data_IF_995476969670
#
_entry.id   IF_995476969670
#
_cell.length_a   1.000
_cell.length_b   1.000
_cell.length_c   1.000
_cell.angle_alpha   90.00
_cell.angle_beta   90.00
_cell.angle_gamma   90.00
#
_symmetry.space_group_name_H-M   'P 1'
#
loop_
_entity.id
_entity.type
_entity.pdbx_description
1 polymer ?
#
# COMPACT_ATOMS: atom_id res chain seq x y z
N UNK A 1 36.57 12.10 -5.48
CA UNK A 1 35.29 12.60 -5.35
C UNK A 1 34.97 13.47 -4.11
N UNK A 2 34.98 14.66 -3.51
CA UNK A 2 34.41 15.11 -2.33
C UNK A 2 32.91 14.46 -2.14
N UNK A 3 32.39 13.56 -1.00
CA UNK A 3 31.19 13.49 -1.27
C UNK A 3 30.21 15.05 -0.82
N UNK A 4 28.96 14.74 -1.54
CA UNK A 4 27.98 15.81 -1.55
C UNK A 4 27.10 15.73 0.24
N UNK A 5 27.01 16.94 0.01
CA UNK A 5 25.34 16.80 0.99
C UNK A 5 24.25 16.78 0.70
N UNK A 6 23.31 16.04 1.11
CA UNK A 6 22.38 15.72 0.38
C UNK A 6 21.07 15.60 1.46
N UNK A 7 19.66 16.07 1.08
CA UNK A 7 18.94 16.16 1.99
C UNK A 7 17.64 14.99 1.41
N UNK A 8 17.06 14.12 2.09
CA UNK A 8 16.19 13.39 1.77
C UNK A 8 14.86 13.90 2.68
N UNK A 9 13.80 13.99 2.35
CA UNK A 9 12.46 14.22 3.19
C UNK A 9 11.62 13.23 3.14
N UNK A 10 11.36 12.36 4.41
CA UNK A 10 10.47 11.07 4.64
C UNK A 10 11.55 10.04 4.83
N UNK A 11 11.43 9.24 5.88
CA UNK A 11 11.80 8.26 6.10
C UNK A 11 11.35 6.56 6.15
N UNK A 12 10.64 7.23 4.98
CA UNK A 12 9.71 5.34 4.65
C UNK A 12 10.43 4.80 3.09
N UNK A 13 10.27 3.93 2.82
CA UNK A 13 10.94 3.02 1.81
C UNK A 13 11.43 4.48 0.95
N UNK A 14 10.78 4.89 -0.16
CA UNK A 14 11.31 5.61 -1.11
C UNK A 14 12.71 6.53 -0.34
N UNK A 15 12.89 7.26 1.04
CA UNK A 15 13.82 8.24 1.43
C UNK A 15 15.34 7.05 1.84
N UNK A 16 14.36 5.95 2.20
CA UNK A 16 15.61 5.29 3.24
C UNK A 16 16.66 4.39 1.98
N UNK A 17 15.66 3.94 1.09
CA UNK A 17 16.33 3.21 0.01
C UNK A 17 17.12 4.59 -0.93
N UNK A 18 17.02 6.21 -1.06
CA UNK A 18 17.66 6.68 -1.65
C UNK A 18 18.85 7.15 -0.93
N UNK A 19 18.48 7.40 1.00
CA UNK A 19 19.60 7.42 1.88
C UNK A 19 20.90 6.62 1.65
N UNK A 20 20.31 5.49 2.02
CA UNK A 20 21.45 4.08 2.04
C UNK A 20 22.23 4.23 0.54
N UNK A 21 21.61 4.40 -0.58
CA UNK A 21 22.64 4.08 -2.26
C UNK A 21 23.06 5.78 -2.00
N UNK A 22 22.81 6.51 -1.65
CA UNK A 22 23.79 7.69 -1.52
C UNK A 22 25.14 7.80 -0.83
N UNK A 23 24.89 7.34 0.76
CA UNK A 23 25.58 6.83 1.06
C UNK A 23 26.80 5.83 1.49
N UNK A 24 26.42 5.06 0.77
CA UNK A 24 27.69 3.99 0.30
C UNK A 24 27.94 4.40 -0.64
N UNK A 25 27.57 5.85 -1.69
CA UNK A 25 28.47 6.11 -2.57
C UNK A 25 29.37 7.32 -2.40
N UNK A 26 29.22 7.54 -1.11
CA UNK A 26 30.28 8.27 -0.40
C UNK A 26 29.50 9.55 -0.19
N UNK A 27 28.57 9.67 -0.51
CA UNK A 27 27.57 11.45 0.16
C UNK A 27 27.13 11.21 1.05
N UNK A 28 27.24 12.97 1.92
CA UNK A 28 26.77 12.70 3.40
C UNK A 28 25.05 13.27 3.27
N UNK A 29 24.51 12.04 4.04
CA UNK A 29 22.95 12.69 3.90
C UNK A 29 22.07 12.62 5.16
N UNK A 30 21.53 13.75 4.90
CA UNK A 30 20.56 13.83 6.08
C UNK A 30 18.86 13.75 5.78
N UNK A 31 18.42 12.87 6.63
CA UNK A 31 16.87 12.80 6.36
C UNK A 31 16.08 13.90 7.75
N UNK A 32 15.14 14.26 6.93
CA UNK A 32 14.05 14.42 7.88
C UNK A 32 12.98 13.92 7.99
N UNK A 33 12.08 13.50 8.44
CA UNK A 33 10.70 13.07 9.03
C UNK A 33 9.86 14.05 9.93
N UNK A 34 8.63 14.32 9.55
CA UNK A 34 7.75 14.86 10.61
C UNK A 34 7.02 14.38 11.49
N UNK A 35 7.09 12.88 11.20
CA UNK A 35 7.03 11.85 12.48
C UNK A 35 7.84 11.78 13.29
N UNK A 36 7.65 11.22 14.62
CA UNK A 36 8.60 10.67 15.77
C UNK A 36 9.20 9.61 15.14
N UNK A 37 9.46 8.63 13.94
CA UNK A 37 9.56 7.31 13.89
C UNK A 37 9.86 7.05 12.24
N UNK A 38 11.00 6.37 11.77
CA UNK A 38 11.38 5.77 10.75
C UNK A 38 9.87 4.71 10.09
N UNK A 39 10.33 4.43 9.10
CA UNK A 39 9.71 3.23 8.42
C UNK A 39 8.34 3.90 7.26
N UNK A 40 7.84 5.34 7.44
CA UNK A 40 6.74 6.23 7.11
C UNK A 40 5.67 5.15 7.62
N UNK A 41 4.88 4.82 6.33
CA UNK A 41 3.25 4.27 6.40
C UNK A 41 3.76 2.33 7.33
N UNK A 42 4.74 1.56 6.77
CA UNK A 42 5.55 0.30 7.13
C UNK A 42 5.65 0.50 8.60
N UNK A 43 5.61 1.26 9.37
CA UNK A 43 6.23 1.43 10.56
C UNK A 43 5.28 0.73 11.54
N UNK A 44 6.22 -0.51 12.20
CA UNK A 44 5.66 -1.57 12.72
C UNK A 44 6.28 -1.45 14.67
N UNK A 45 5.76 -1.74 15.84
CA UNK A 45 6.04 -1.75 17.02
C UNK A 45 5.05 -3.11 17.70
N UNK A 46 5.91 -3.08 18.71
CA UNK A 46 4.72 -4.45 19.81
C UNK A 46 3.79 -3.29 21.15
N UNK A 47 2.78 -3.55 20.31
CA UNK A 47 1.68 -2.70 21.55
C UNK A 47 1.43 -3.65 22.98
N UNK A 48 1.04 -3.11 23.81
CA UNK A 48 0.64 -3.22 25.11
C UNK A 48 0.25 -4.74 25.26
N UNK A 49 -0.39 -5.38 24.32
CA UNK A 49 -0.42 -7.18 24.65
C UNK A 49 0.48 -7.77 24.15
N UNK A 50 1.76 -7.14 23.40
CA UNK A 50 2.66 -8.00 23.69
C UNK A 50 2.38 -8.09 21.59
N UNK A 51 1.55 -7.75 21.32
CA UNK A 51 1.55 -8.34 19.70
C UNK A 51 2.36 -7.45 19.19
N UNK A 52 2.85 -7.91 18.20
CA UNK A 52 3.33 -6.62 16.70
C UNK A 52 2.02 -6.36 16.09
N UNK A 53 2.41 -5.11 15.90
CA UNK A 53 1.11 -4.54 14.98
C UNK A 53 1.66 -3.52 14.12
N UNK A 54 1.68 -3.34 13.02
CA UNK A 54 1.94 -2.14 11.67
C UNK A 54 0.90 -0.96 12.12
N UNK A 55 1.54 0.06 12.53
CA UNK A 55 0.57 1.27 13.40
C UNK A 55 -0.57 2.34 12.19
N UNK A 56 0.00 1.74 10.74
CA UNK A 56 -0.66 2.10 9.56
C UNK A 56 -1.30 1.36 8.87
N UNK A 57 -1.81 0.12 9.23
CA UNK A 57 -2.65 -0.97 8.41
C UNK A 57 -1.22 -2.05 8.06
N UNK A 58 -2.13 -3.20 7.78
CA UNK A 58 -1.23 -4.18 7.66
C UNK A 58 -0.33 -4.51 6.15
N UNK A 59 0.84 -4.33 5.58
CA UNK A 59 2.11 -4.43 5.02
C UNK A 59 2.65 -5.46 4.93
N UNK A 60 2.26 -5.99 3.55
CA UNK A 60 2.56 -7.34 3.40
C UNK A 60 3.96 -7.38 1.57
N UNK A 61 4.79 -7.64 2.41
CA UNK A 61 5.96 -7.69 1.45
C UNK A 61 5.16 -8.80 -0.19
N UNK A 62 5.11 -8.25 -1.18
CA UNK A 62 5.01 -9.54 -2.41
C UNK A 62 5.86 -8.70 -3.74
N UNK A 63 6.23 -9.91 -4.31
CA UNK A 63 6.98 -9.11 -5.81
C UNK A 63 7.31 -10.27 -6.49
N UNK A 64 7.59 -10.10 -7.69
CA UNK A 64 8.14 -10.60 -8.73
C UNK A 64 9.48 -10.46 -9.11
N UNK A 65 9.98 -9.17 -8.55
CA UNK A 65 11.42 -8.57 -8.85
C UNK A 65 12.39 -8.84 -7.97
N UNK A 66 13.01 -9.96 -8.14
CA UNK A 66 14.30 -10.30 -7.70
C UNK A 66 15.30 -9.37 -7.55
N UNK A 67 15.60 -8.15 -7.94
CA UNK A 67 16.60 -7.07 -7.64
C UNK A 67 16.24 -6.72 -5.83
N UNK A 68 14.64 -6.24 -5.93
CA UNK A 68 14.28 -5.67 -4.24
C UNK A 68 14.81 -6.74 -3.68
N UNK A 69 14.24 -8.11 -4.03
CA UNK A 69 14.59 -8.96 -2.90
C UNK A 69 16.02 -9.08 -2.50
N UNK A 70 16.79 -9.15 -3.16
CA UNK A 70 18.19 -9.25 -3.12
C UNK A 70 18.81 -7.76 -2.04
N UNK A 71 17.52 -6.50 -3.07
CA UNK A 71 18.93 -5.26 -1.84
C UNK A 71 18.07 -5.43 -0.50
N UNK A 72 16.78 -6.21 -0.08
CA UNK A 72 16.05 -5.96 1.26
C UNK A 72 16.66 -7.17 1.80
N UNK A 73 17.40 -8.10 1.23
CA UNK A 73 17.60 -9.13 1.99
C UNK A 73 19.57 -9.24 2.73
N UNK A 74 19.65 -8.31 2.23
CA UNK A 74 21.04 -7.20 2.94
C UNK A 74 20.78 -6.56 4.68
N UNK A 75 19.33 -6.41 4.45
CA UNK A 75 18.77 -5.38 5.72
C UNK A 75 18.11 -6.91 6.95
N UNK A 76 18.15 -8.03 6.71
CA UNK A 76 17.50 -8.72 7.69
C UNK A 76 16.73 -9.98 7.02
N UNK A 77 16.35 -10.66 8.33
CA UNK A 77 15.65 -11.99 7.77
C UNK A 77 13.95 -11.77 7.77
N UNK A 78 13.98 -13.10 6.40
CA UNK A 78 12.73 -12.59 6.03
C UNK A 78 12.17 -13.71 6.06
N UNK A 79 10.80 -14.35 6.23
CA UNK A 79 9.79 -15.51 6.17
C UNK A 79 8.97 -15.74 5.27
N UNK A 80 9.01 -16.59 4.70
CA UNK A 80 7.89 -16.36 3.94
C UNK A 80 6.29 -16.70 4.45
N UNK A 81 5.18 -15.86 3.94
CA UNK A 81 3.86 -15.79 3.95
C UNK A 81 3.25 -16.04 2.78
N UNK A 82 2.54 -16.47 2.61
CA UNK A 82 1.07 -16.50 2.09
C UNK A 82 -0.14 -15.82 2.31
N UNK A 83 -0.54 -14.81 1.95
CA UNK A 83 -1.41 -13.93 2.64
C UNK A 83 -3.17 -14.71 2.06
N UNK A 84 -3.53 -14.39 2.84
CA UNK A 84 -5.56 -15.45 3.29
C UNK A 84 -6.27 -14.15 3.15
N UNK A 85 -7.15 -13.64 2.55
CA UNK A 85 -8.28 -12.40 2.63
C UNK A 85 -9.59 -13.61 2.57
N UNK A 86 -10.53 -13.30 3.83
CA UNK A 86 -11.95 -13.62 3.67
C UNK A 86 -12.85 -12.59 3.45
N UNK A 87 -13.63 -12.37 3.12
CA UNK A 87 -15.24 -11.49 2.82
C UNK A 87 -16.04 -11.86 3.98
N UNK A 88 -16.61 -11.37 4.75
CA UNK A 88 -17.86 -11.84 5.41
C UNK A 88 -19.19 -11.29 4.83
N UNK A 89 -19.56 -12.29 4.17
CA UNK A 89 -21.09 -11.71 3.72
C UNK A 89 -22.52 -11.59 4.44
N UNK A 90 -23.33 -11.03 4.15
CA UNK A 90 -24.38 -10.71 4.60
C UNK A 90 -25.35 -11.85 6.04
N UNK A 91 -24.69 -13.18 5.52
CA UNK A 91 -25.54 -14.28 5.41
C UNK A 91 -24.77 -14.38 6.54
N UNK A 92 -23.57 -14.37 7.14
CA UNK A 92 -22.77 -14.09 8.08
C UNK A 92 -21.74 -15.56 7.95
N UNK A 93 -21.91 -16.01 6.79
CA UNK A 93 -20.51 -16.89 6.20
C UNK A 93 -19.47 -15.75 5.54
N UNK A 94 -18.47 -16.90 5.50
CA UNK A 94 -16.98 -15.98 4.83
C UNK A 94 -17.03 -16.16 3.27
N UNK A 95 -16.28 -15.86 2.60
CA UNK A 95 -15.94 -16.34 0.81
C UNK A 95 -14.74 -16.22 1.02
N UNK A 96 -13.71 -17.02 0.32
CA UNK A 96 -11.94 -16.36 -0.03
C UNK A 96 -12.00 -15.44 -0.80
N UNK A 97 -11.47 -14.26 -0.73
CA UNK A 97 -11.02 -13.25 -2.08
C UNK A 97 -9.56 -13.08 -1.64
N UNK A 98 -9.17 -13.13 -3.33
CA UNK A 98 -9.96 -12.55 -4.36
C UNK A 98 -10.57 -14.03 -4.78
N UNK A 99 -12.00 -13.47 -5.63
CA UNK A 99 -12.83 -13.92 -6.03
C UNK A 99 -12.42 -15.63 -6.88
N UNK A 100 -12.68 -16.94 -6.08
CA UNK A 100 -12.49 -17.99 -6.92
C UNK A 100 -13.59 -18.93 -6.86
N UNK A 101 -13.12 -20.49 -7.59
CA UNK A 101 -14.53 -21.29 -7.71
C UNK A 101 -15.57 -21.18 -6.09
N UNK A 102 -14.40 -21.29 -5.22
CA UNK A 102 -15.14 -21.59 -4.01
C UNK A 102 -16.12 -20.93 -3.30
N UNK A 103 -15.09 -19.15 -3.56
CA UNK A 103 -16.26 -18.05 -3.55
C UNK A 103 -17.63 -18.41 -4.19
N UNK A 104 -17.64 -18.93 -5.35
CA UNK A 104 -18.70 -18.75 -6.43
C UNK A 104 -20.07 -19.88 -5.85
N UNK A 105 -19.40 -20.57 -5.54
CA UNK A 105 -19.90 -22.05 -4.84
C UNK A 105 -20.78 -21.47 -3.15
N UNK A 106 -20.17 -20.48 -2.65
CA UNK A 106 -20.85 -20.29 -1.60
C UNK A 106 -21.94 -18.82 -1.80
N UNK A 107 -21.57 -18.33 -2.56
CA UNK A 107 -22.76 -16.87 -3.13
C UNK A 107 -23.98 -17.59 -3.66
N UNK A 108 -23.56 -18.57 -5.11
CA UNK A 108 -24.32 -18.85 -5.65
C UNK A 108 -25.26 -20.08 -5.38
N UNK A 109 -24.78 -20.91 -3.37
CA UNK A 109 -25.51 -21.72 -3.35
C UNK A 109 -25.34 -23.14 -4.44
N UNK A 110 -24.09 -23.55 -5.11
CA UNK A 110 -23.87 -24.17 -5.55
C UNK A 110 -22.95 -24.97 -5.83
N UNK A 111 -22.81 -26.40 -6.37
CA UNK A 111 -21.46 -27.27 -6.84
C UNK A 111 -20.73 -26.65 -8.10
N UNK A 112 -19.60 -26.73 -8.13
CA UNK A 112 -18.88 -26.28 -9.60
C UNK A 112 -17.39 -27.32 -9.41
N UNK A 113 -17.42 -28.43 -10.05
CA UNK A 113 -16.96 -29.24 -10.64
C UNK A 113 -15.55 -29.19 -10.67
N UNK A 114 -15.40 -27.94 -11.65
CA UNK A 114 -13.83 -28.21 -12.31
C UNK A 114 -13.99 -26.25 -12.36
N UNK A 115 -12.77 -25.97 -13.29
CA UNK A 115 -12.83 -24.56 -13.68
C UNK A 115 -13.58 -24.39 -15.14
N UNK A 116 -14.07 -25.05 -15.83
CA UNK A 116 -14.69 -24.96 -17.10
C UNK A 116 -16.34 -24.32 -16.72
N UNK A 117 -16.94 -25.65 -15.26
CA UNK A 117 -18.08 -25.06 -14.48
C UNK A 117 -17.99 -23.69 -14.14
N UNK A 118 -17.19 -23.45 -13.58
CA UNK A 118 -17.11 -21.66 -12.85
C UNK A 118 -16.68 -20.79 -13.80
N UNK A 119 -16.11 -21.37 -15.15
CA UNK A 119 -16.22 -20.11 -16.38
C UNK A 119 -17.60 -20.06 -16.72
N UNK A 120 -17.97 -21.31 -16.84
CA UNK A 120 -19.67 -20.98 -17.84
C UNK A 120 -20.54 -20.57 -16.88
N UNK A 121 -20.36 -20.56 -15.38
CA UNK A 121 -21.70 -19.82 -14.56
C UNK A 121 -21.40 -18.56 -14.64
N UNK A 122 -19.98 -17.86 -14.64
CA UNK A 122 -20.05 -16.50 -14.95
C UNK A 122 -19.95 -15.62 -15.64
N UNK A 123 -19.43 -16.52 -16.74
CA UNK A 123 -20.28 -16.07 -18.29
C UNK A 123 -21.67 -15.83 -18.49
N UNK A 124 -22.85 -16.70 -17.67
CA UNK A 124 -23.81 -16.62 -17.74
C UNK A 124 -24.48 -15.71 -16.86
N UNK A 125 -23.37 -15.20 -16.02
CA UNK A 125 -24.14 -14.05 -15.08
C UNK A 125 -23.34 -12.59 -15.35
N UNK A 126 -22.01 -12.49 -15.98
CA UNK A 126 -21.90 -11.20 -16.52
C UNK A 126 -22.58 -10.75 -17.75
N UNK A 127 -22.25 -9.36 -18.12
CA UNK A 127 -22.96 -8.64 -19.27
C UNK A 127 -21.86 -8.38 -19.95
N UNK A 128 -21.85 -8.35 -21.26
CA UNK A 128 -21.34 -8.12 -22.23
C UNK A 128 -21.00 -6.61 -22.93
N UNK A 129 -19.46 -6.06 -22.19
CA UNK A 129 -19.34 -4.56 -22.06
C UNK A 129 -18.30 -4.54 -23.42
N UNK A 130 -17.70 -4.25 -24.34
CA UNK A 130 -16.76 -4.33 -25.14
C UNK A 130 -16.02 -3.18 -24.82
N UNK A 131 -16.46 -1.76 -24.03
CA UNK A 131 -15.60 -1.29 -23.65
C UNK A 131 -15.63 -0.44 -22.30
N UNK A 132 -15.46 -1.31 -21.56
CA UNK A 132 -15.65 -0.78 -19.61
C UNK A 132 -15.15 0.74 -19.56
N UNK A 133 -16.39 1.75 -19.71
CA UNK A 133 -16.02 3.44 -19.18
C UNK A 133 -15.65 3.18 -17.98
N UNK A 134 -15.84 2.49 -17.00
CA UNK A 134 -15.53 2.58 -15.70
C UNK A 134 -15.45 1.14 -14.98
N UNK A 135 -14.88 1.57 -13.42
CA UNK A 135 -15.03 0.14 -12.65
C UNK A 135 -15.78 -0.91 -12.44
N UNK A 136 -17.07 -0.07 -12.28
CA UNK A 136 -18.97 -0.97 -12.59
C UNK A 136 -19.00 -1.71 -14.00
N UNK A 137 -18.50 -1.18 -15.10
CA UNK A 137 -18.83 -1.83 -16.33
C UNK A 137 -17.60 -2.74 -16.37
N UNK A 138 -16.51 -3.00 -15.95
CA UNK A 138 -15.49 -3.84 -15.46
C UNK A 138 -15.52 -4.96 -14.37
N UNK A 139 -16.56 -4.47 -13.82
CA UNK A 139 -16.88 -5.59 -12.87
C UNK A 139 -17.80 -6.30 -13.37
N UNK A 140 -19.07 -5.85 -13.99
CA UNK A 140 -20.47 -6.06 -14.44
C UNK A 140 -19.92 -7.20 -15.54
N UNK A 141 -18.94 -6.53 -16.34
CA UNK A 141 -18.17 -7.69 -17.91
C UNK A 141 -17.34 -9.28 -17.39
N UNK A 142 -16.34 -8.98 -15.98
CA UNK A 142 -16.26 -10.10 -15.41
C UNK A 142 -16.88 -10.88 -14.67
N UNK A 143 -17.53 -10.45 -13.52
CA UNK A 143 -18.20 -11.06 -12.50
C UNK A 143 -19.80 -11.38 -12.60
N UNK A 144 -20.35 -10.25 -12.95
CA UNK A 144 -21.48 -9.82 -13.12
C UNK A 144 -22.25 -8.99 -12.35
N UNK A 145 -23.28 -8.65 -12.11
CA UNK A 145 -23.95 -7.36 -11.00
C UNK A 145 -24.03 -8.14 -9.51
N UNK A 146 -24.17 -9.20 -9.40
CA UNK A 146 -24.78 -9.77 -8.19
C UNK A 146 -23.36 -10.02 -7.50
N UNK A 147 -22.10 -10.25 -8.01
CA UNK A 147 -20.86 -10.40 -7.32
C UNK A 147 -20.36 -9.13 -6.85
N UNK A 148 -20.58 -8.14 -8.02
CA UNK A 148 -20.24 -6.98 -8.23
C UNK A 148 -20.92 -5.98 -6.98
N UNK A 149 -22.35 -6.30 -6.67
CA UNK A 149 -22.70 -5.20 -5.77
C UNK A 149 -22.41 -6.10 -4.40
N UNK A 150 -22.49 -7.66 -4.22
CA UNK A 150 -21.79 -8.01 -3.12
C UNK A 150 -20.54 -7.24 -2.52
N UNK A 151 -19.09 -7.56 -3.48
CA UNK A 151 -17.95 -7.63 -3.20
C UNK A 151 -17.13 -6.19 -3.14
N UNK A 152 -17.80 -5.40 -3.92
CA UNK A 152 -16.99 -4.26 -4.72
C UNK A 152 -18.05 -3.00 -4.07
N UNK A 153 -19.34 -3.21 -4.71
CA UNK A 153 -19.71 -2.05 -4.48
C UNK A 153 -19.84 -1.02 -3.05
N UNK A 154 -20.06 -2.16 -2.09
CA UNK A 154 -20.54 -1.19 -0.38
C UNK A 154 -18.77 -1.29 -0.25
N UNK A 155 -17.90 -1.93 -0.17
CA UNK A 155 -15.91 -1.93 0.00
C UNK A 155 -16.06 -0.78 -0.98
N UNK A 156 -15.90 -0.56 -1.69
CA UNK A 156 -15.72 0.94 -2.77
C UNK A 156 -16.01 1.52 -2.43
N UNK A 157 -17.68 2.38 -1.57
CA UNK A 157 -18.22 3.11 -1.45
C UNK A 157 -17.55 4.09 0.12
N UNK A 158 -16.88 2.44 0.72
CA UNK A 158 -16.76 3.16 1.88
C UNK A 158 -14.81 3.55 1.99
N UNK A 159 -14.09 2.55 1.10
CA UNK A 159 -13.08 2.83 0.75
C UNK A 159 -12.79 4.40 0.05
N UNK A 160 -13.52 4.74 -0.93
CA UNK A 160 -13.35 6.17 -1.94
C UNK A 160 -14.58 7.34 -1.32
N UNK A 161 -15.11 6.64 -0.67
CA UNK A 161 -16.62 7.56 -0.94
C UNK A 161 -17.09 7.81 -2.32
N UNK A 162 -16.78 7.27 -3.25
CA UNK A 162 -17.08 6.81 -4.74
C UNK A 162 -17.84 6.08 -4.84
N UNK A 163 -19.25 6.21 -5.86
CA UNK A 163 -19.73 4.72 -6.98
C UNK A 163 -18.72 4.38 -7.45
N UNK A 164 -18.93 3.28 -7.88
CA UNK A 164 -18.11 2.37 -8.78
C UNK A 164 -18.22 2.87 -10.60
N UNK A 165 -18.80 3.79 -10.73
CA UNK A 165 -19.27 4.40 -11.54
C UNK A 165 -18.69 5.65 -11.95
N UNK A 166 -18.09 6.45 -10.72
CA UNK A 166 -17.11 7.53 -10.85
C UNK A 166 -15.64 7.06 -10.70
N UNK A 167 -15.09 6.07 -10.49
CA UNK A 167 -14.40 5.24 -10.34
C UNK A 167 -13.15 5.13 -11.58
N UNK A 168 -12.27 4.97 -11.58
CA UNK A 168 -11.38 4.13 -13.20
C UNK A 168 -11.16 2.96 -12.62
N UNK A 169 -11.43 2.12 -14.09
CA UNK A 169 -11.16 1.23 -13.90
C UNK A 169 -10.01 -0.13 -13.68
N UNK A 170 -8.83 0.78 -13.81
CA UNK A 170 -7.24 0.32 -13.25
C UNK A 170 -7.53 0.21 -11.64
N UNK A 171 -8.49 0.79 -10.95
CA UNK A 171 -8.35 1.03 -9.30
C UNK A 171 -9.01 -0.86 -8.79
N UNK A 172 -10.06 -1.40 -9.98
CA UNK A 172 -10.45 -2.50 -9.69
C UNK A 172 -9.74 -4.10 -10.57
N UNK A 173 -9.15 -3.29 -11.73
CA UNK A 173 -8.42 -4.35 -13.05
C UNK A 173 -7.23 -5.36 -11.94
N UNK A 174 -6.86 -4.54 -11.00
CA UNK A 174 -5.57 -5.27 -10.12
C UNK A 174 -5.73 -7.04 -9.58
N UNK A 175 -7.48 -7.16 -9.33
CA UNK A 175 -7.64 -8.07 -8.38
C UNK A 175 -8.25 -8.77 -9.45
N UNK A 176 -7.40 -10.62 -9.22
CA UNK A 176 -7.46 -11.32 -10.35
C UNK A 176 -8.69 -12.21 -10.00
N UNK A 177 -9.44 -12.28 -11.22
CA UNK A 177 -10.49 -13.32 -11.21
C UNK A 177 -9.80 -15.01 -11.13
N UNK A 178 -10.04 -15.52 -10.31
CA UNK A 178 -9.94 -17.17 -10.44
C UNK A 178 -10.88 -18.21 -10.70
N UNK A 179 -10.67 -19.22 -11.03
CA UNK A 179 -11.52 -20.48 -11.81
C UNK A 179 -11.46 -21.66 -11.00
N UNK A 180 -10.04 -21.68 -10.22
CA UNK A 180 -9.91 -22.63 -9.31
C UNK A 180 -9.55 -22.43 -7.82
N UNK A 181 -9.29 -23.11 -6.66
CA UNK A 181 -9.15 -23.86 -5.44
C UNK A 181 -8.26 -22.24 -4.94
N UNK A 182 -7.14 -21.71 -5.62
CA UNK A 182 -6.26 -21.15 -4.73
C UNK A 182 -7.09 -19.71 -4.20
N UNK A 183 -6.88 -19.67 -3.10
CA UNK A 183 -6.96 -18.74 -2.23
C UNK A 183 -6.17 -17.96 -1.24
N UNK A 184 -5.06 -17.24 -1.89
CA UNK A 184 -3.51 -16.70 -1.54
C UNK A 184 -3.88 -15.43 -2.33
N UNK A 185 -3.75 -14.26 -1.49
CA UNK A 185 -3.93 -13.12 -2.04
C UNK A 185 -3.31 -12.25 -3.20
N UNK A 186 -2.07 -12.73 -3.11
CA UNK A 186 -1.03 -12.49 -4.36
C UNK A 186 -0.11 -13.84 -4.98
N UNK A 187 -0.94 -14.55 -5.48
CA UNK A 187 -0.58 -16.08 -5.84
C UNK A 187 0.39 -15.56 -7.08
N UNK A 188 0.61 -14.97 -7.92
CA UNK A 188 1.17 -14.28 -8.93
C UNK A 188 2.53 -14.06 -8.27
N UNK A 189 2.88 -13.58 -7.10
CA UNK A 189 3.56 -13.02 -6.79
C UNK A 189 4.79 -14.26 -6.18
N UNK A 190 6.11 -14.64 -6.55
CA UNK A 190 6.62 -16.05 -6.35
C UNK A 190 7.63 -15.22 -4.68
N UNK A 191 7.66 -14.16 -4.28
CA UNK A 191 8.33 -13.89 -2.88
C UNK A 191 6.95 -13.20 -2.49
N UNK A 192 6.36 -13.56 -1.70
CA UNK A 192 5.58 -13.10 -0.52
C UNK A 192 6.35 -13.23 0.61
N UNK A 193 6.87 -12.36 1.46
CA UNK A 193 7.54 -12.14 2.54
C UNK A 193 7.29 -11.40 3.99
N UNK A 194 7.64 -11.62 4.99
CA UNK A 194 7.49 -10.79 5.94
C UNK A 194 9.10 -10.71 6.72
N UNK A 195 9.39 -9.66 7.61
CA UNK A 195 10.18 -9.17 8.18
C UNK A 195 10.14 -10.22 9.43
N UNK A 196 10.67 -10.77 9.96
CA UNK A 196 10.95 -12.15 10.93
C UNK A 196 10.85 -10.95 11.90
N UNK A 197 12.05 -9.78 12.23
CA UNK A 197 12.05 -9.14 13.40
C UNK A 197 11.49 -7.51 13.30
N UNK A 198 10.35 -7.29 11.89
CA UNK A 198 9.59 -6.39 11.95
C UNK A 198 10.14 -5.44 10.99
N UNK A 199 9.43 -4.62 10.06
CA UNK A 199 10.26 -3.58 9.07
C UNK A 199 10.80 -2.59 10.15
N UNK A 200 10.26 -2.04 11.40
CA UNK A 200 10.95 -1.16 11.97
C UNK A 200 12.99 -1.57 12.49
N UNK A 201 12.71 -2.83 12.71
CA UNK A 201 13.50 -3.71 12.40
C UNK A 201 14.99 -3.53 11.01
N UNK A 202 14.20 -3.36 10.25
CA UNK A 202 14.99 -3.63 8.57
C UNK A 202 15.48 -1.92 8.69
N UNK A 203 14.55 -0.91 9.13
CA UNK A 203 14.44 0.61 8.47
C UNK A 203 15.85 1.08 9.17
N UNK A 204 15.68 0.65 11.13
CA UNK A 204 16.80 0.63 11.48
C UNK A 204 18.16 0.38 10.79
N UNK A 205 18.42 -0.77 10.17
CA UNK A 205 19.98 -1.38 9.75
C UNK A 205 20.02 -0.97 8.21
N UNK A 206 19.16 -0.43 7.40
CA UNK A 206 18.77 0.57 6.22
C UNK A 206 19.72 1.67 6.68
N UNK A 207 19.08 2.47 7.75
CA UNK A 207 20.05 3.99 7.92
C UNK A 207 21.04 4.02 8.78
N UNK A 208 21.23 2.77 9.57
CA UNK A 208 22.29 2.62 10.33
C UNK A 208 23.46 2.76 9.49
N UNK A 209 24.00 4.12 9.18
CA UNK A 209 25.18 4.09 8.17
C UNK A 209 26.37 5.68 8.52
N UNK A 210 27.52 5.60 8.46
CA UNK A 210 28.11 6.63 9.24
C UNK A 210 27.59 8.30 8.71
N UNK A 211 27.05 8.15 6.91
CA UNK A 211 27.15 9.27 6.27
C UNK A 211 25.80 9.55 6.30
N UNK A 212 24.84 8.91 7.33
CA UNK A 212 23.32 8.99 7.24
C UNK A 212 23.63 9.74 8.84
N UNK A 213 22.35 11.14 8.72
CA UNK A 213 22.03 11.49 9.48
C UNK A 213 20.05 11.22 9.69
N UNK A 214 19.57 10.79 10.88
CA UNK A 214 17.98 11.29 11.18
C UNK A 214 17.66 12.33 11.93
N UNK A 215 16.86 13.23 11.35
CA UNK A 215 16.27 14.21 11.97
C UNK A 215 14.52 13.60 12.24
N UNK A 216 13.80 13.14 13.25
CA UNK A 216 12.43 12.95 13.39
C UNK A 216 11.85 14.17 14.27
N UNK A 217 10.53 13.98 14.34
CA UNK A 217 9.92 14.77 14.66
C UNK A 217 10.15 16.30 13.95
N UNK A 218 10.42 16.25 12.84
CA UNK A 218 10.58 18.01 12.59
C UNK A 218 10.09 17.40 10.62
N UNK A 219 9.30 18.63 10.28
CA UNK A 219 8.41 19.36 9.36
C UNK A 219 9.88 19.64 8.58
N UNK A 220 9.78 19.08 7.00
CA UNK A 220 10.60 19.81 6.24
C UNK A 220 9.53 21.72 6.06
N UNK A 221 10.62 22.41 5.78
CA UNK A 221 10.42 23.69 5.14
C UNK A 221 11.18 23.78 4.05
N UNK A 222 10.53 24.68 3.14
CA UNK A 222 11.32 24.83 1.85
C UNK A 222 13.06 25.46 2.04
N UNK A 223 12.94 26.10 2.94
CA UNK A 223 14.07 26.65 3.21
C UNK A 223 15.03 26.03 3.72
N UNK A 224 15.11 24.98 3.96
CA UNK A 224 15.59 23.78 4.72
C UNK A 224 16.85 23.25 3.69
N UNK A 225 16.06 23.14 2.41
CA UNK A 225 17.03 22.36 1.05
C UNK A 225 17.79 23.35 0.60
N UNK A 226 18.27 24.37 0.80
CA UNK A 226 19.32 25.26 0.24
C UNK A 226 20.44 25.37 0.69
N UNK A 227 20.69 24.58 2.10
CA UNK A 227 22.66 24.23 2.47
C UNK A 227 22.70 22.47 1.80
N UNK A 228 21.94 22.10 0.75
CA UNK A 228 21.96 20.91 0.02
C UNK A 228 22.46 21.07 -1.07
N UNK A 229 23.30 20.11 -1.87
CA UNK A 229 23.66 20.22 -2.96
C UNK A 229 22.84 19.26 -4.47
N UNK A 230 21.75 18.56 -3.36
CA UNK A 230 20.52 18.28 -3.70
C UNK A 230 19.53 17.73 -2.74
N UNK A 231 18.09 17.60 -2.63
CA UNK A 231 16.95 17.50 -2.43
C UNK A 231 16.38 16.20 -2.90
N UNK A 232 15.60 15.42 -2.02
CA UNK A 232 14.62 14.14 -2.51
C UNK A 232 13.69 14.56 -1.64
N UNK A 233 11.88 14.83 -2.21
CA UNK A 233 11.59 14.89 -1.69
C UNK A 233 10.30 14.00 -1.78
N UNK A 234 9.56 13.41 -0.46
CA UNK A 234 8.53 12.46 -0.34
C UNK A 234 7.45 13.07 0.48
N UNK A 235 7.50 14.38 0.03
CA UNK A 235 6.29 15.25 0.58
C UNK A 235 4.77 15.43 -0.44
N UNK A 236 4.13 15.59 -0.30
CA UNK A 236 2.79 15.96 -0.97
C UNK A 236 3.63 17.34 -1.85
N UNK A 237 3.67 16.87 -3.61
CA UNK A 237 3.99 18.02 -4.10
C UNK A 237 2.93 19.04 -4.66
N UNK A 238 1.79 18.83 -4.36
CA UNK A 238 0.76 19.99 -4.08
C UNK A 238 0.91 21.19 -2.59
N UNK A 239 0.88 20.40 -1.48
CA UNK A 239 1.57 21.22 -0.70
C UNK A 239 2.95 21.68 -0.82
N UNK A 240 3.79 20.82 -0.99
CA UNK A 240 5.03 21.20 -2.28
C UNK A 240 4.78 22.71 -2.43
N UNK A 241 4.12 23.03 -3.81
CA UNK A 241 4.24 24.17 -4.70
C UNK A 241 2.52 24.96 -3.65
N UNK A 242 2.72 24.95 -2.77
CA UNK A 242 1.36 25.82 -1.52
C UNK A 242 -0.28 25.61 -2.21
N UNK A 243 -0.34 24.54 -3.51
CA UNK A 243 -1.82 24.51 -3.64
C UNK A 243 -1.97 25.27 -4.97
N UNK A 244 -0.92 25.78 -5.64
CA UNK A 244 -1.14 26.88 -6.48
C UNK A 244 -2.00 26.85 -7.99
N UNK A 245 -2.38 25.05 -8.32
CA UNK A 245 -2.66 24.94 -9.05
C UNK A 245 -4.19 23.81 -8.98
N UNK A 246 -4.03 23.65 -7.27
CA UNK A 246 -5.03 22.93 -6.25
C UNK A 246 -5.26 22.02 -5.50
N UNK A 247 -6.03 21.41 -4.79
CA UNK A 247 -5.47 19.91 -3.87
C UNK A 247 -5.11 19.06 -4.91
N UNK A 248 -4.38 18.50 -4.66
CA UNK A 248 -4.20 16.78 -4.84
C UNK A 248 -5.06 15.90 -3.78
N UNK A 249 -6.07 15.21 -3.98
CA UNK A 249 -7.00 14.44 -2.41
C UNK A 249 -6.38 13.20 -2.78
N UNK A 250 -6.56 12.95 -1.24
CA UNK A 250 -6.33 11.74 -0.99
C UNK A 250 -7.11 11.03 -0.17
N UNK A 251 -7.50 9.58 0.02
CA UNK A 251 -7.80 8.70 1.29
C UNK A 251 -7.47 8.92 2.11
N UNK A 252 -8.12 8.19 3.13
CA UNK A 252 -7.38 7.64 4.41
C UNK A 252 -7.65 7.27 5.01
N UNK A 253 -7.54 6.55 6.11
CA UNK A 253 -7.74 5.87 7.13
C UNK A 253 -7.87 5.81 8.45
N UNK A 254 -8.78 5.73 9.98
CA UNK A 254 -8.40 5.77 10.99
C UNK A 254 -8.43 3.80 11.46
N UNK A 255 -7.91 4.18 12.20
CA UNK A 255 -7.27 2.45 12.92
C UNK A 255 -7.79 2.45 14.28
N UNK A 256 -9.03 1.42 14.41
CA UNK A 256 -9.39 0.78 15.62
C UNK A 256 -8.56 -0.38 15.94
N UNK A 257 -8.01 -0.42 17.66
CA UNK A 257 -7.25 -1.66 17.86
C UNK A 257 -8.57 -2.06 19.08
N UNK A 258 -8.52 -3.40 19.16
CA UNK A 258 -9.26 -4.51 20.07
C UNK A 258 -8.31 -5.51 20.50
N UNK A 259 -8.14 -6.07 22.11
CA UNK A 259 -7.55 -7.19 22.28
C UNK A 259 -9.15 -7.97 21.82
N UNK A 260 -8.64 -9.72 21.32
CA UNK A 260 -9.64 -10.29 21.26
C UNK A 260 -8.82 -11.75 21.44
N UNK A 261 -9.71 -12.17 22.30
CA UNK A 261 -9.37 -14.05 22.05
C UNK A 261 -8.80 -14.97 20.81
N UNK A 262 -8.29 -15.18 20.47
CA UNK A 262 -7.95 -16.24 19.56
C UNK A 262 -8.82 -17.20 19.27
N UNK A 263 -8.85 -17.22 17.80
CA UNK A 263 -9.87 -18.57 16.94
C UNK A 263 -9.21 -19.57 16.97
N UNK A 264 -8.78 -20.51 16.79
CA UNK A 264 -7.69 -21.88 16.76
C UNK A 264 -8.22 -22.09 15.54
N UNK A 265 -9.93 -22.09 14.77
CA UNK A 265 -9.82 -22.50 13.55
C UNK A 265 -9.61 -21.62 12.72
N UNK A 266 -9.56 -20.16 12.56
CA UNK A 266 -9.28 -19.19 11.41
C UNK A 266 -7.96 -19.25 11.39
N UNK A 267 -8.03 -19.03 9.82
CA UNK A 267 -6.22 -19.65 8.91
C UNK A 267 -6.13 -18.08 8.19
N UNK A 268 -6.88 -17.37 7.91
CA UNK A 268 -6.74 -15.66 6.99
C UNK A 268 -6.06 -15.17 8.41
N UNK A 269 -5.51 -13.67 7.73
CA UNK A 269 -5.53 -12.69 8.66
C UNK A 269 -6.24 -11.16 8.62
N UNK A 270 -6.81 -11.82 7.62
CA UNK A 270 -7.28 -10.20 7.01
C UNK A 270 -9.51 -10.97 6.88
N UNK A 271 -10.21 -10.22 7.09
CA UNK A 271 -11.46 -10.06 6.88
C UNK A 271 -12.12 -8.88 6.23
N UNK A 272 -12.56 -8.94 4.88
CA UNK A 272 -13.06 -7.66 4.43
C UNK A 272 -14.48 -7.87 4.93
N UNK A 273 -15.16 -6.89 5.09
CA UNK A 273 -16.85 -6.54 5.39
C UNK A 273 -17.53 -6.04 4.18
N UNK A 274 -18.44 -7.00 3.89
CA UNK A 274 -18.98 -6.93 2.55
C UNK A 274 -20.02 -5.76 2.61
N UNK A 275 -20.84 -5.55 3.74
CA UNK A 275 -21.68 -4.62 4.42
C UNK A 275 -21.71 -3.27 4.01
N UNK A 276 -22.57 -1.84 4.54
CA UNK A 276 -22.83 -0.74 4.18
C UNK A 276 -22.33 0.08 5.59
N UNK A 277 -21.66 -1.00 6.36
CA UNK A 277 -21.19 -0.23 7.91
C UNK A 277 -20.04 0.49 7.81
N UNK A 278 -19.34 0.91 8.85
CA UNK A 278 -18.53 1.70 8.97
C UNK A 278 -17.12 1.30 8.35
N UNK A 279 -16.95 0.19 8.82
CA UNK A 279 -15.14 -0.81 8.86
C UNK A 279 -15.47 -1.05 7.55
N UNK A 280 -14.25 -1.01 6.86
CA UNK A 280 -13.99 -1.59 5.74
C UNK A 280 -13.12 -3.10 5.71
N UNK A 281 -12.45 -3.51 6.48
CA UNK A 281 -11.88 -4.55 7.11
C UNK A 281 -11.44 -4.36 8.31
N UNK A 282 -11.22 -6.08 9.20
CA UNK A 282 -10.62 -6.08 10.84
C UNK A 282 -9.00 -7.22 9.96
N UNK A 283 -8.50 -6.40 10.86
CA UNK A 283 -6.35 -7.10 10.55
C UNK A 283 -6.97 -7.98 11.75
N UNK A 284 -6.30 -9.48 11.85
CA UNK A 284 -5.89 -10.06 12.96
C UNK A 284 -4.48 -10.58 13.28
N UNK A 285 -3.77 -9.78 13.85
CA UNK A 285 -2.45 -9.35 13.68
C UNK A 285 -1.29 -10.93 14.26
N UNK A 286 -1.98 -11.75 15.20
CA UNK A 286 -1.25 -12.58 15.50
C UNK A 286 -1.48 -14.08 14.64
N UNK A 287 -2.24 -13.46 13.17
CA UNK A 287 -1.70 -14.55 11.81
C UNK A 287 -0.98 -14.16 10.87
N UNK A 288 -0.29 -12.35 11.77
CA UNK A 288 1.10 -12.54 10.77
C UNK A 288 2.18 -13.49 11.45
N UNK A 289 3.16 -13.79 10.18
CA UNK A 289 4.48 -14.77 11.32
C UNK A 289 5.21 -13.55 12.33
N UNK A 290 5.74 -13.89 13.18
CA UNK A 290 6.31 -13.39 14.19
C UNK A 290 5.29 -12.07 14.96
N UNK A 291 4.35 -12.31 14.52
CA UNK A 291 3.65 -10.86 15.06
C UNK A 291 2.79 -11.46 16.26
N UNK A 292 2.78 -13.11 16.75
CA UNK A 292 2.04 -13.52 17.65
C UNK A 292 3.31 -13.33 18.91
N UNK A 293 2.77 -13.02 20.56
CA UNK A 293 3.21 -13.20 21.66
C UNK A 293 3.23 -14.39 22.59
N UNK A 294 2.31 -15.52 21.86
CA UNK A 294 2.12 -16.89 22.13
C UNK A 294 0.84 -16.77 23.36
N UNK A 295 0.22 -15.85 23.59
CA UNK A 295 -1.07 -15.40 23.95
C UNK A 295 -1.84 -15.82 24.19
N UNK A 296 -3.10 -15.87 24.98
CA UNK A 296 -4.79 -16.85 24.27
C UNK A 296 -5.53 -15.31 23.45
N UNK A 297 -5.04 -14.16 23.60
CA UNK A 297 -5.74 -13.25 23.18
C UNK A 297 -4.41 -12.45 22.17
N UNK A 298 -4.46 -11.85 21.09
CA UNK A 298 -3.87 -11.26 20.29
C UNK A 298 -4.52 -9.57 19.87
N UNK A 299 -3.92 -8.76 19.34
CA UNK A 299 -4.85 -7.51 18.89
C UNK A 299 -5.19 -7.60 17.59
N UNK A 300 -6.77 -6.80 17.60
CA UNK A 300 -7.38 -7.20 16.04
C UNK A 300 -7.45 -5.20 15.37
N UNK A 301 -7.14 -5.29 14.45
CA UNK A 301 -7.78 -3.87 14.13
C UNK A 301 -8.45 -3.75 13.07
N UNK A 302 -9.64 -3.10 13.35
CA UNK A 302 -10.65 -2.58 11.93
C UNK A 302 -9.64 -1.04 11.48
N UNK A 303 -10.71 -1.39 10.17
CA UNK A 303 -10.19 0.27 9.49
C UNK A 303 -11.28 0.77 9.02
N UNK A 304 -11.15 2.24 9.46
CA UNK A 304 -12.30 3.05 8.62
C UNK A 304 -11.87 3.84 7.76
N UNK A 305 -12.24 3.95 6.70
CA UNK A 305 -11.27 4.76 5.12
C UNK A 305 -12.82 6.26 5.67
N UNK A 306 -11.64 7.09 5.66
CA UNK A 306 -12.43 8.70 5.85
C UNK A 306 -11.41 9.45 4.59
N UNK A 307 -12.12 11.13 4.30
CA UNK A 307 -10.96 11.97 3.86
C UNK A 307 -9.47 12.16 4.65
N UNK A 308 -8.34 12.28 3.71
CA UNK A 308 -7.64 12.59 4.60
C UNK A 308 -7.78 13.74 5.16
N UNK A 309 -8.69 15.13 4.86
CA UNK A 309 -8.72 16.25 6.32
C UNK A 309 -9.70 15.87 7.28
N UNK A 310 -10.21 14.48 7.35
CA UNK A 310 -10.71 14.36 8.28
C UNK A 310 -9.85 13.49 9.47
N UNK A 311 -8.23 13.54 8.84
CA UNK A 311 -7.38 12.15 9.50
C UNK A 311 -5.90 13.13 9.47
N UNK A 312 -6.23 14.34 10.28
CA UNK A 312 -4.99 15.33 10.46
C UNK A 312 -3.51 15.46 9.48
N UNK A 313 -4.55 15.23 7.73
CA UNK A 313 -4.08 15.25 6.24
C UNK A 313 -3.12 14.29 6.71
N UNK A 314 -3.68 13.19 7.10
CA UNK A 314 -2.51 11.80 6.73
C UNK A 314 -3.30 10.94 5.36
N UNK A 315 -1.92 10.74 4.41
CA UNK A 315 -2.03 10.74 2.87
C UNK A 315 -1.96 9.39 2.98
N UNK A 316 -2.98 8.76 2.54
CA UNK A 316 -2.73 6.81 2.12
C UNK A 316 -2.38 6.64 0.55
N UNK A 317 -3.75 7.09 0.03
CA UNK A 317 -4.42 6.50 -0.93
C UNK A 317 -4.68 7.84 -1.97
N UNK A 318 -3.58 7.90 -3.46
CA UNK A 318 -3.95 9.14 -4.04
C UNK A 318 -5.71 8.85 -4.92
N UNK A 319 -6.17 10.13 -4.93
CA UNK A 319 -7.48 9.75 -5.70
C UNK A 319 -7.33 9.42 -7.39
N UNK A 320 -7.90 8.70 -7.85
CA UNK A 320 -8.01 8.59 -9.18
C UNK A 320 -9.09 8.32 -9.73
N UNK A 321 -10.20 9.88 -10.61
CA UNK A 321 -11.26 9.59 -10.82
C UNK A 321 -11.32 9.23 -12.72
N UNK A 322 -12.52 8.60 -13.15
CA UNK A 322 -12.29 8.18 -14.39
C UNK A 322 -12.07 9.53 -15.74
N UNK A 323 -12.20 10.47 -15.20
CA UNK A 323 -12.61 11.88 -15.97
C UNK A 323 -11.25 12.42 -16.10
N UNK A 324 -10.28 11.85 -15.32
CA UNK A 324 -8.67 12.34 -14.82
C UNK A 324 -8.20 13.63 -14.47
N UNK A 325 -9.30 14.24 -14.14
CA UNK A 325 -8.95 15.45 -13.37
C UNK A 325 -8.21 16.06 -12.48
N UNK A 326 -7.62 14.58 -11.49
CA UNK A 326 -6.59 15.06 -10.40
C UNK A 326 -5.15 14.46 -10.96
N UNK A 327 -5.31 13.38 -12.24
CA UNK A 327 -4.20 13.51 -12.48
C UNK A 327 -3.85 14.62 -13.61
N UNK A 328 -4.70 15.27 -14.56
CA UNK A 328 -4.05 16.71 -15.12
C UNK A 328 -3.59 17.55 -14.17
N UNK A 329 -4.16 18.09 -12.66
CA UNK A 329 -3.36 18.58 -11.86
C UNK A 329 -2.15 17.93 -11.04
N UNK A 330 -2.02 17.40 -11.09
CA UNK A 330 -0.33 16.26 -10.83
C UNK A 330 0.59 16.86 -11.97
N UNK A 331 -0.30 16.68 -13.33
CA UNK A 331 1.03 17.20 -14.79
C UNK A 331 1.45 18.22 -14.75
N UNK A 332 0.41 19.38 -13.77
CA UNK A 332 0.85 20.92 -13.68
C UNK A 332 1.76 21.00 -12.67
N UNK A 333 1.96 20.19 -11.60
CA UNK A 333 2.56 20.09 -10.49
C UNK A 333 4.42 19.49 -11.11
N UNK A 334 4.18 18.51 -11.68
CA UNK A 334 5.51 17.93 -12.36
C UNK A 334 6.43 19.01 -13.30
N UNK A 335 5.69 19.27 -14.06
CA UNK A 335 6.08 20.16 -15.20
C UNK A 335 7.12 21.80 -14.23
N UNK A 336 5.86 22.21 -12.81
CA UNK A 336 6.96 22.94 -12.07
C UNK A 336 7.78 22.31 -11.38
N UNK A 337 8.02 21.24 -11.17
CA UNK A 337 9.12 19.64 -10.75
C UNK A 337 10.44 20.11 -11.47
N UNK A 338 10.00 19.59 -12.77
CA UNK A 338 11.38 20.18 -13.61
C UNK A 338 11.81 21.82 -13.87
N UNK A 339 11.46 22.93 -13.52
CA UNK A 339 11.90 23.55 -13.30
C UNK A 339 13.22 23.79 -11.93
N UNK A 340 13.05 22.97 -10.99
CA UNK A 340 13.99 23.17 -10.09
C UNK A 340 15.00 21.65 -10.18
N UNK A 341 15.87 21.84 -10.41
CA UNK A 341 16.74 20.85 -11.21
C UNK A 341 17.84 20.34 -9.84
N UNK A 342 18.01 21.16 -8.73
CA UNK A 342 18.50 20.73 -7.47
C UNK A 342 17.32 19.61 -6.20
N UNK A 343 15.77 19.62 -7.20
CA UNK A 343 14.96 19.23 -6.32
C UNK A 343 14.59 17.79 -6.87
N UNK A 344 14.32 16.55 -6.30
CA UNK A 344 13.24 15.74 -7.11
C UNK A 344 12.40 15.06 -5.91
N UNK A 345 10.96 15.00 -6.74
CA UNK A 345 10.09 14.54 -5.74
C UNK A 345 10.19 13.15 -6.02
N UNK A 346 10.01 12.43 -4.92
CA UNK A 346 9.94 10.35 -4.59
C UNK A 346 9.18 9.98 -4.35
N UNK A 347 8.88 8.62 -4.26
CA UNK A 347 7.87 7.85 -3.83
C UNK A 347 5.82 8.27 -3.70
N UNK A 348 5.14 7.79 -2.86
CA UNK A 348 3.89 8.26 -3.28
C UNK A 348 3.03 9.50 -3.19
N UNK A 349 3.92 10.34 -2.33
CA UNK A 349 3.14 11.28 -1.89
C UNK A 349 3.81 12.27 -2.87
N UNK A 350 4.99 12.32 -3.24
CA UNK A 350 5.83 12.96 -4.15
C UNK A 350 5.42 12.81 -5.47
N UNK A 351 5.16 11.98 -5.69
CA UNK A 351 4.67 10.95 -7.30
C UNK A 351 3.16 11.32 -7.30
N UNK A 352 2.24 11.58 -6.76
CA UNK A 352 0.80 10.88 -6.47
C UNK A 352 0.30 9.90 -7.10
N UNK A 353 1.31 8.88 -6.24
CA UNK A 353 0.94 7.75 -7.38
C UNK A 353 0.40 6.67 -6.28
N UNK A 354 0.25 5.36 -6.59
CA UNK A 354 -0.64 4.60 -5.65
C UNK A 354 0.56 3.38 -6.01
N UNK A 355 1.80 3.08 -4.99
CA UNK A 355 2.69 2.13 -5.37
C UNK A 355 2.75 0.84 -4.21
N UNK A 356 3.15 -0.17 -4.54
CA UNK A 356 3.26 -0.97 -3.56
C UNK A 356 4.81 -0.84 -2.97
N UNK A 357 5.03 -1.27 -1.64
CA UNK A 357 6.48 -1.26 -0.88
C UNK A 357 7.60 -1.90 -2.22
N UNK A 358 7.17 -2.88 -3.28
CA UNK A 358 8.44 -3.49 -3.82
C UNK A 358 8.23 -2.23 -5.12
N UNK A 359 7.64 -1.36 -5.10
CA UNK A 359 7.44 -0.47 -6.58
C UNK A 359 7.76 0.97 -6.24
N UNK A 360 8.09 0.93 -5.00
CA UNK A 360 8.42 2.25 -4.28
C UNK A 360 9.98 2.04 -4.21
N UNK A 361 10.68 0.42 -3.76
CA UNK A 361 12.08 0.28 -3.80
C UNK A 361 12.72 0.30 -5.15
N UNK A 362 11.87 -0.41 -5.90
CA UNK A 362 12.79 -0.33 -7.22
C UNK A 362 12.69 1.04 -8.09
N UNK A 363 11.61 1.86 -7.85
CA UNK A 363 11.72 3.26 -8.46
C UNK A 363 12.54 4.13 -7.98
N UNK A 364 12.89 3.99 -6.93
CA UNK A 364 14.28 4.85 -6.23
C UNK A 364 14.98 4.11 -6.45
N UNK A 365 15.53 2.65 -6.52
CA UNK A 365 16.64 2.31 -6.85
C UNK A 365 17.30 2.57 -8.37
N UNK A 366 16.60 2.91 -9.47
CA UNK A 366 16.44 3.40 -10.77
C UNK A 366 16.66 4.49 -10.36
N UNK A 367 16.07 5.78 -9.71
CA UNK A 367 16.35 6.95 -9.91
C UNK A 367 17.68 7.01 -9.07
N UNK A 368 17.87 6.84 -7.93
CA UNK A 368 19.33 6.82 -7.31
C UNK A 368 20.34 6.82 -8.40
N UNK A 369 20.35 5.92 -9.16
CA UNK A 369 21.31 5.03 -10.02
C UNK A 369 21.26 6.03 -11.40
N UNK A 370 20.07 6.60 -11.46
CA UNK A 370 19.97 7.91 -12.82
C UNK A 370 20.93 8.99 -12.32
N UNK A 371 20.84 9.41 -10.59
CA UNK A 371 21.45 10.42 -10.06
C UNK A 371 22.80 10.61 -9.90
N UNK A 372 23.00 9.16 -9.29
CA UNK A 372 24.55 8.93 -9.15
C UNK A 372 25.20 9.03 -10.82
N UNK A 373 24.91 8.40 -11.90
CA UNK A 373 25.77 8.96 -12.95
C UNK A 373 25.96 9.75 -13.26
N UNK A 374 24.77 10.84 -13.41
CA UNK A 374 24.75 12.05 -13.71
C UNK A 374 25.88 13.20 -12.71
N UNK A 375 26.22 12.64 -11.88
CA UNK A 375 26.84 13.58 -10.37
C UNK A 375 28.16 12.71 -10.02
N UNK A 376 28.25 11.54 -10.21
CA UNK A 376 29.36 11.30 -9.84
C UNK A 376 30.67 10.40 -10.65
#
# INVERSE_FOLDING_TARGET
MTGQRILVVGAGFAGATYARNLAEAGHSVTILDKRDHIGGNAYDFVDQSGTRIHRYGPHLFHTNNEEVVHWLARWGDWVRYDHRVRALLPSGLTAPLPINRRTLEIVFGVHLADAEAAQALLARVSTEIEHPAHAADYLHSRIGKELTDLFFRPYTKKMWALDLEELDADVVKRLPLRFDDEDRYFPQDRFQLMPRHGYTAIFERILDHANIKVELGQAFCRGMGRDYEAAFLSVPIDEYYSGCFGPLPYRSIRFEHATKVKQPEMSWAVTNFTDSGLWTRETAWHMLPHHDNGLASGTHTREEACDYTDNDFERYYPVRTSDGRFQKIYEQYAKLADETPQITFIGRCGLYQYLDMHQVINQSLLGVRRWLRRHG
#
